data_IF_734202849890
#
_entry.id   IF_734202849890
#
_cell.length_a   1.000
_cell.length_b   1.000
_cell.length_c   1.000
_cell.angle_alpha   90.00
_cell.angle_beta   90.00
_cell.angle_gamma   90.00
#
_symmetry.space_group_name_H-M   'P 1'
#
loop_
_entity.id
_entity.type
_entity.pdbx_description
1 polymer ?
#
# COMPACT_ATOMS: atom_id res chain seq x y z
N UNK A 1 -1.00 22.71 -2.12
CA UNK A 1 -1.68 22.85 -0.35
C UNK A 1 -1.71 24.53 -0.93
N UNK A 2 -2.79 25.38 -0.57
CA UNK A 2 -3.53 26.81 -0.47
C UNK A 2 -3.11 27.55 0.35
N UNK A 3 -2.66 27.43 1.55
CA UNK A 3 -1.62 28.05 2.93
C UNK A 3 -0.83 27.47 3.18
N UNK A 4 0.26 28.38 3.45
CA UNK A 4 1.56 28.04 4.72
C UNK A 4 1.41 27.05 5.95
N UNK A 5 1.58 25.80 6.51
CA UNK A 5 1.35 25.34 7.33
C UNK A 5 2.64 26.47 8.53
N UNK A 6 3.85 26.67 8.00
CA UNK A 6 4.32 27.42 9.10
C UNK A 6 3.55 28.70 9.72
N UNK A 7 2.94 29.95 8.70
CA UNK A 7 2.52 31.64 9.00
C UNK A 7 1.63 31.24 9.01
N UNK A 8 0.48 30.24 7.60
CA UNK A 8 -1.18 30.40 7.57
C UNK A 8 -1.45 31.38 6.22
N UNK A 9 -0.37 32.43 5.63
CA UNK A 9 -0.35 32.98 4.77
C UNK A 9 -0.82 31.78 3.27
N UNK A 10 -1.21 32.37 2.18
CA UNK A 10 -1.65 31.60 0.81
C UNK A 10 0.08 31.67 -0.05
N UNK A 11 0.10 30.52 -0.64
CA UNK A 11 1.38 30.17 -1.27
C UNK A 11 1.19 30.46 -2.72
N UNK A 12 1.92 30.29 -2.78
CA UNK A 12 3.02 30.30 -4.60
C UNK A 12 3.10 29.34 -5.24
N UNK A 13 2.20 29.21 -6.26
CA UNK A 13 3.36 27.71 -7.41
C UNK A 13 4.38 28.71 -8.24
N UNK A 14 5.43 28.32 -7.81
CA UNK A 14 6.71 28.57 -8.41
C UNK A 14 7.88 27.82 -8.27
N UNK A 15 8.61 28.17 -9.19
CA UNK A 15 9.99 27.01 -8.96
C UNK A 15 10.78 28.14 -8.24
N UNK A 16 11.19 27.46 -7.56
CA UNK A 16 12.03 27.95 -6.35
C UNK A 16 14.05 28.07 -7.09
N UNK A 17 14.21 28.84 -6.22
CA UNK A 17 15.65 28.91 -6.45
C UNK A 17 16.21 27.73 -6.30
N UNK A 18 17.26 27.25 -7.37
CA UNK A 18 18.48 26.02 -7.85
C UNK A 18 16.98 25.04 -7.47
N UNK A 19 15.71 24.97 -7.80
CA UNK A 19 14.90 23.85 -8.52
C UNK A 19 14.64 23.64 -9.36
N UNK A 20 14.14 22.77 -10.17
CA UNK A 20 13.70 22.49 -11.24
C UNK A 20 12.05 22.15 -11.50
N UNK A 21 11.39 22.32 -10.55
CA UNK A 21 9.76 21.77 -10.39
C UNK A 21 9.30 22.86 -9.57
N UNK A 22 7.44 23.19 -10.07
CA UNK A 22 7.25 23.84 -8.87
C UNK A 22 6.71 23.13 -7.85
N UNK A 23 6.74 24.12 -7.05
CA UNK A 23 6.71 23.48 -5.66
C UNK A 23 5.38 24.94 -5.15
N UNK A 24 4.81 24.57 -4.02
CA UNK A 24 4.23 25.58 -3.10
C UNK A 24 5.09 26.67 -2.52
N UNK A 25 5.34 27.83 -2.74
CA UNK A 25 6.29 28.43 -1.93
C UNK A 25 5.65 29.73 -1.68
N UNK A 26 5.81 30.05 -0.07
CA UNK A 26 5.55 30.92 0.94
C UNK A 26 6.40 32.36 0.92
N UNK A 27 5.40 33.39 0.16
CA UNK A 27 6.15 34.92 -0.13
C UNK A 27 6.17 35.26 1.43
N UNK A 28 6.01 34.70 2.41
CA UNK A 28 5.82 35.96 3.66
C UNK A 28 6.86 34.70 4.29
N UNK A 29 6.87 33.95 4.60
CA UNK A 29 8.29 33.16 5.40
C UNK A 29 9.11 32.03 4.63
N UNK A 30 8.86 32.03 3.25
CA UNK A 30 10.14 31.45 2.14
C UNK A 30 9.91 30.06 2.37
N UNK A 31 8.59 28.95 3.22
CA UNK A 31 8.77 27.72 3.12
C UNK A 31 8.66 27.05 2.05
N UNK A 32 8.85 26.19 1.42
CA UNK A 32 8.76 25.67 0.40
C UNK A 32 8.16 24.50 0.92
N UNK A 33 6.85 23.51 0.20
CA UNK A 33 6.35 22.52 0.21
C UNK A 33 7.06 21.58 -0.76
N UNK A 34 7.96 20.81 -0.36
CA UNK A 34 8.36 19.39 -1.12
C UNK A 34 7.15 17.99 -0.82
N UNK A 35 6.27 17.98 -1.46
CA UNK A 35 5.43 17.31 -1.83
C UNK A 35 6.06 15.71 -2.38
N UNK A 36 5.86 14.57 -1.79
CA UNK A 36 6.50 13.57 -2.24
C UNK A 36 5.53 12.46 -2.21
N UNK A 37 6.10 11.02 -2.98
CA UNK A 37 5.14 9.80 -3.21
C UNK A 37 4.77 9.48 -2.22
N UNK A 38 3.45 9.51 -1.78
CA UNK A 38 2.76 8.19 -0.37
C UNK A 38 3.13 7.35 -0.46
N UNK A 39 4.04 6.55 0.50
CA UNK A 39 4.36 5.19 0.63
C UNK A 39 2.93 4.47 1.42
N UNK A 40 2.66 3.36 0.86
CA UNK A 40 2.04 1.94 0.98
C UNK A 40 2.35 1.29 1.55
N UNK A 41 2.35 0.74 2.68
CA UNK A 41 2.93 -0.69 3.25
C UNK A 41 1.98 -1.91 3.35
N UNK A 42 2.12 -3.27 3.25
CA UNK A 42 1.26 -4.56 3.21
C UNK A 42 1.91 -5.80 3.12
N UNK A 43 1.35 -6.57 3.78
CA UNK A 43 1.66 -8.18 3.83
C UNK A 43 0.73 -9.38 3.09
N UNK A 44 1.78 -10.25 2.22
CA UNK A 44 1.10 -11.27 1.80
C UNK A 44 1.17 -12.27 3.01
N UNK A 45 -0.09 -12.17 3.59
CA UNK A 45 0.05 -13.06 4.66
C UNK A 45 -0.90 -14.27 4.49
N UNK A 46 0.57 -14.93 4.77
CA UNK A 46 -0.01 -16.72 4.90
C UNK A 46 -0.26 -17.57 5.79
N UNK A 47 -1.35 -19.09 6.17
CA UNK A 47 -1.47 -19.35 7.04
C UNK A 47 -1.93 -21.04 6.55
N UNK A 48 -1.26 -21.79 6.97
CA UNK A 48 -1.28 -23.37 6.20
C UNK A 48 -1.02 -23.53 4.96
N UNK A 49 -0.28 -22.42 4.43
CA UNK A 49 0.15 -22.64 2.23
C UNK A 49 -1.73 -22.11 1.96
N UNK A 50 -2.23 -21.34 2.95
CA UNK A 50 -2.69 -20.62 2.24
C UNK A 50 -3.19 -19.08 2.29
N UNK A 51 -3.46 -18.16 1.37
CA UNK A 51 -3.36 -16.97 1.34
C UNK A 51 -4.69 -15.98 2.17
N UNK A 52 -4.07 -15.31 2.71
CA UNK A 52 -5.38 -14.47 3.60
C UNK A 52 -5.91 -12.86 2.56
N UNK A 53 -6.96 -12.54 2.19
CA UNK A 53 -7.23 -11.74 1.61
C UNK A 53 -8.27 -11.21 2.19
N UNK A 54 -8.77 -9.97 2.37
CA UNK A 54 -9.43 -8.71 3.03
C UNK A 54 -10.57 -8.13 2.41
N UNK A 55 -11.52 -8.18 2.31
CA UNK A 55 -12.69 -7.42 1.71
C UNK A 55 -12.92 -6.17 1.70
N UNK A 56 -13.02 -5.22 1.29
CA UNK A 56 -12.58 -3.74 1.22
C UNK A 56 -14.24 -3.20 2.03
N UNK A 57 -14.34 -2.31 3.13
CA UNK A 57 -15.50 -1.62 3.54
C UNK A 57 -15.42 -0.24 3.16
N UNK A 58 -14.42 0.03 2.52
CA UNK A 58 -14.46 1.24 2.60
C UNK A 58 -14.30 2.01 1.08
N UNK A 59 -14.70 2.83 0.26
CA UNK A 59 -14.26 3.27 -1.05
C UNK A 59 -12.54 3.49 -0.54
N UNK A 60 -11.79 3.74 -1.85
CA UNK A 60 -12.37 3.50 -3.30
C UNK A 60 -12.35 1.59 -3.37
N UNK A 61 -13.35 1.24 -4.23
CA UNK A 61 -13.13 -0.08 -4.43
C UNK A 61 -14.06 -0.98 -3.18
N UNK A 62 -14.87 -0.62 -2.53
CA UNK A 62 -15.99 -1.03 -1.78
C UNK A 62 -16.08 -2.50 -1.75
N UNK A 63 -16.30 -3.53 -1.53
CA UNK A 63 -16.71 -4.76 -2.00
C UNK A 63 -15.23 -5.91 -2.80
N UNK A 64 -14.10 -5.46 -2.97
CA UNK A 64 -13.40 -5.74 -3.94
C UNK A 64 -11.96 -6.58 -3.11
N UNK A 65 -11.44 -7.61 -3.11
CA UNK A 65 -10.70 -8.15 -2.24
C UNK A 65 -9.60 -7.47 -2.05
N UNK A 66 -8.74 -7.56 -1.28
CA UNK A 66 -7.07 -6.81 -1.13
C UNK A 66 -6.28 -7.92 -0.35
N UNK A 67 -4.83 -7.38 -0.61
CA UNK A 67 -3.85 -7.50 0.37
C UNK A 67 -4.33 -6.34 1.80
N UNK A 68 -3.76 -6.81 3.07
CA UNK A 68 -3.70 -5.91 3.92
C UNK A 68 -3.03 -5.44 3.81
N UNK A 69 -3.23 -3.81 3.56
CA UNK A 69 -1.94 -2.56 2.75
C UNK A 69 -2.76 -1.38 3.29
N UNK A 70 -1.83 -0.61 3.92
CA UNK A 70 -2.47 0.90 3.93
C UNK A 70 -1.19 1.97 3.95
N UNK A 71 -2.13 2.98 4.27
CA UNK A 71 -0.88 4.39 4.07
C UNK A 71 0.47 4.15 5.57
N UNK A 72 1.58 4.63 5.53
CA UNK A 72 2.82 4.51 6.32
C UNK A 72 2.33 5.36 6.92
N UNK A 73 2.25 5.44 8.41
CA UNK A 73 2.29 6.30 9.33
C UNK A 73 3.83 7.22 9.57
N UNK A 74 3.98 8.33 10.56
CA UNK A 74 5.11 9.10 10.60
C UNK A 74 5.39 8.42 11.99
N UNK A 75 6.76 8.05 12.02
CA UNK A 75 7.55 7.40 13.17
C UNK A 75 7.30 5.84 13.28
N UNK A 76 6.80 5.38 12.01
CA UNK A 76 7.18 3.75 12.07
C UNK A 76 8.05 3.50 10.70
N UNK A 77 8.52 2.07 11.09
CA UNK A 77 9.64 1.86 9.87
C UNK A 77 7.71 1.07 9.31
N UNK A 78 8.51 0.67 7.74
CA UNK A 78 7.59 0.30 7.06
C UNK A 78 7.36 -0.97 6.93
N UNK A 79 8.06 -2.31 8.06
CA UNK A 79 7.54 -3.33 8.32
C UNK A 79 7.15 -3.13 9.50
N UNK A 80 7.00 -2.57 10.36
CA UNK A 80 6.13 -1.64 11.27
C UNK A 80 4.79 -1.39 10.59
N UNK A 81 4.29 -0.17 10.09
CA UNK A 81 3.52 0.00 9.09
C UNK A 81 2.23 -1.15 8.22
N UNK A 82 3.37 -2.21 7.40
CA UNK A 82 2.55 -3.39 6.95
C UNK A 82 2.01 -4.58 7.96
N UNK A 83 2.98 -4.51 9.80
CA UNK A 83 2.07 -5.49 10.69
C UNK A 83 1.04 -4.47 10.95
N UNK A 84 1.19 -3.27 11.04
CA UNK A 84 -0.16 -2.47 12.19
C UNK A 84 -1.66 -2.85 10.95
N UNK A 85 -1.38 -2.27 9.63
CA UNK A 85 -2.31 -2.80 8.80
C UNK A 85 -2.54 -4.39 8.71
N UNK A 86 -2.21 -5.31 8.58
CA UNK A 86 -2.88 -6.53 8.89
C UNK A 86 -3.75 -6.65 10.04
N UNK A 87 -2.79 -6.36 11.02
CA UNK A 87 -4.19 -6.00 12.15
C UNK A 87 -5.25 -5.60 12.15
N UNK A 88 -5.34 -4.11 11.53
CA UNK A 88 -6.57 -3.07 11.85
C UNK A 88 -6.94 -3.88 10.67
N UNK A 89 -6.77 -4.53 10.04
CA UNK A 89 -7.77 -4.78 8.47
C UNK A 89 -8.54 -6.40 8.70
N UNK A 90 -7.45 -7.13 9.36
CA UNK A 90 -7.74 -8.77 9.16
C UNK A 90 -8.00 -9.21 10.68
N UNK A 91 -7.87 -8.34 11.71
CA UNK A 91 -7.94 -8.82 13.68
C UNK A 91 -6.56 -9.78 13.63
N UNK A 92 -5.84 -9.96 12.57
CA UNK A 92 -4.77 -11.24 13.05
C UNK A 92 -3.46 -10.58 12.79
N UNK A 93 -2.43 -11.37 14.03
CA UNK A 93 -1.40 -10.97 14.02
C UNK A 93 -0.39 -11.71 12.97
N UNK A 94 0.81 -10.96 12.50
CA UNK A 94 1.46 -11.41 11.17
C UNK A 94 2.92 -11.31 11.82
N UNK A 95 3.78 -12.53 11.60
CA UNK A 95 5.36 -12.06 11.21
C UNK A 95 5.83 -11.68 9.52
N UNK A 96 6.37 -10.53 9.50
CA UNK A 96 7.03 -10.37 8.80
C UNK A 96 8.43 -10.97 8.28
N UNK A 97 8.51 -11.67 7.10
CA UNK A 97 9.51 -12.39 7.11
C UNK A 97 10.53 -11.42 6.06
N UNK A 98 10.59 -11.16 4.74
CA UNK A 98 11.41 -10.16 3.73
C UNK A 98 10.03 -9.14 3.14
N UNK A 99 10.88 -7.95 2.47
CA UNK A 99 10.56 -7.49 1.61
C UNK A 99 10.44 -7.92 0.42
N UNK A 100 8.90 -7.95 -0.26
CA UNK A 100 8.69 -8.71 -1.72
C UNK A 100 8.61 -8.33 -2.63
N UNK A 101 7.42 -7.02 -2.44
CA UNK A 101 7.48 -6.72 -3.76
C UNK A 101 7.60 -4.66 -3.61
N UNK A 102 8.02 -4.06 -4.45
CA UNK A 102 8.16 -2.68 -4.50
C UNK A 102 7.45 -2.16 -5.99
N UNK A 103 6.53 -1.56 -5.96
CA UNK A 103 5.69 -1.27 -6.78
C UNK A 103 5.17 0.08 -6.86
N UNK A 104 5.74 0.87 -7.94
CA UNK A 104 5.24 2.77 -8.32
C UNK A 104 4.47 2.86 -8.97
N UNK A 105 3.42 3.90 -8.78
CA UNK A 105 2.60 4.16 -9.91
C UNK A 105 2.33 5.53 -9.44
N UNK A 106 3.53 6.09 -10.84
CA UNK A 106 3.37 7.49 -11.04
C UNK A 106 2.66 8.41 -10.58
N UNK A 107 1.80 8.09 -11.71
CA UNK A 107 0.43 8.85 -12.04
C UNK A 107 -0.43 9.30 -10.54
N UNK A 108 -0.38 8.80 -9.52
CA UNK A 108 -1.20 8.82 -8.26
C UNK A 108 -0.07 9.21 -7.26
N UNK A 109 1.27 9.43 -7.35
CA UNK A 109 2.29 9.60 -6.32
C UNK A 109 2.26 8.80 -5.54
N UNK A 110 2.43 7.48 -5.59
CA UNK A 110 2.00 6.71 -4.67
C UNK A 110 3.39 5.29 -5.10
N UNK A 111 3.85 4.54 -4.02
CA UNK A 111 4.85 3.78 -3.93
C UNK A 111 4.44 2.49 -2.78
N UNK A 112 4.30 1.50 -3.36
CA UNK A 112 3.40 -0.27 -2.11
C UNK A 112 4.19 -0.87 -2.40
N UNK A 113 4.58 -0.87 -1.09
CA UNK A 113 6.02 -1.83 -0.54
C UNK A 113 5.45 -3.36 0.26
N UNK A 114 5.20 -4.22 0.47
CA UNK A 114 4.83 -5.67 0.36
C UNK A 114 5.87 -6.46 0.96
N UNK A 115 5.50 -6.91 1.75
CA UNK A 115 6.10 -8.20 2.64
C UNK A 115 5.60 -8.95 2.87
N UNK A 116 6.44 -10.92 2.24
CA UNK A 116 5.99 -11.67 2.67
C UNK A 116 6.13 -12.34 4.63
N UNK A 117 4.64 -12.49 4.91
CA UNK A 117 4.27 -12.76 6.31
C UNK A 117 3.78 -14.11 6.49
N UNK A 118 3.83 -14.52 7.86
CA UNK A 118 3.15 -15.56 7.99
C UNK A 118 2.30 -15.25 9.27
N UNK A 119 0.86 -15.50 9.13
CA UNK A 119 -0.01 -15.35 10.57
C UNK A 119 0.35 -16.38 11.78
N UNK A 120 0.14 -15.71 13.02
CA UNK A 120 0.43 -16.40 13.74
C UNK A 120 -0.74 -17.41 14.37
N UNK A 121 -1.73 -16.92 14.30
CA UNK A 121 -3.04 -17.84 13.92
C UNK A 121 -3.85 -17.70 13.38
N UNK A 122 -5.24 -18.19 13.26
CA UNK A 122 -6.28 -18.23 12.28
C UNK A 122 -7.75 -17.62 13.36
N UNK A 123 -7.29 -16.35 13.64
CA UNK A 123 -8.02 -15.68 14.61
C UNK A 123 -8.48 -14.24 14.25
N UNK A 124 -8.27 -14.68 12.86
CA UNK A 124 -8.60 -13.29 11.66
C UNK A 124 -10.53 -13.01 11.84
N UNK A 125 -11.14 -12.03 11.49
CA UNK A 125 -12.11 -11.65 11.04
C UNK A 125 -12.34 -9.82 10.95
N UNK A 126 -13.66 -10.34 10.57
CA UNK A 126 -14.31 -8.38 9.52
C UNK A 126 -13.78 -7.84 10.68
N UNK A 127 -13.27 -6.05 10.46
CA UNK A 127 -13.14 -5.54 11.06
C UNK A 127 -13.90 -4.17 10.19
N UNK A 128 -14.18 -2.92 10.65
CA UNK A 128 -14.76 -1.56 10.55
C UNK A 128 -14.14 -1.47 9.22
N UNK A 129 -12.39 -1.71 8.61
CA UNK A 129 -12.40 -1.57 7.20
C UNK A 129 -12.58 -2.97 6.13
N UNK A 130 -12.48 -3.90 6.80
CA UNK A 130 -13.09 -5.15 5.82
C UNK A 130 -14.42 -6.00 6.46
N UNK A 131 -15.64 -5.79 4.98
CA UNK A 131 -16.03 -6.63 5.33
C UNK A 131 -16.55 -7.93 5.79
N UNK A 132 -15.27 -9.20 5.02
CA UNK A 132 -15.16 -10.36 5.00
C UNK A 132 -13.52 -10.06 5.26
N UNK A 133 -13.08 -11.42 5.58
CA UNK A 133 -11.64 -11.71 6.01
C UNK A 133 -11.52 -13.14 5.49
N UNK A 134 -11.15 -13.90 4.63
CA UNK A 134 -10.53 -15.06 4.11
C UNK A 134 -9.40 -15.92 3.53
N UNK A 135 -9.62 -17.10 4.35
CA UNK A 135 -8.11 -17.59 3.50
C UNK A 135 -8.55 -18.55 2.12
N UNK A 136 -7.87 -17.89 0.81
CA UNK A 136 -7.69 -18.34 -0.15
C UNK A 136 -6.73 -19.58 -0.41
N UNK A 137 -7.23 -20.95 -1.26
CA UNK A 137 -6.06 -21.58 -1.91
C UNK A 137 -5.54 -20.72 -3.25
N UNK A 138 -4.33 -20.57 -3.05
CA UNK A 138 -3.71 -19.94 -4.31
C UNK A 138 -4.19 -20.35 -5.68
N UNK A 139 -5.06 -21.24 -6.18
CA UNK A 139 -5.32 -21.30 -7.18
C UNK A 139 -6.97 -20.86 -7.29
N UNK A 140 -7.23 -20.61 -6.17
CA UNK A 140 -9.07 -19.78 -6.26
C UNK A 140 -9.37 -18.18 -5.62
N UNK A 141 -7.52 -17.83 -6.04
CA UNK A 141 -7.88 -16.06 -5.46
C UNK A 141 -8.73 -16.01 -6.46
N UNK A 142 -9.89 -14.03 -6.17
CA UNK A 142 -10.66 -14.21 -7.11
C UNK A 142 -9.90 -13.28 -8.14
N UNK A 143 -9.46 -13.33 -8.99
CA UNK A 143 -8.17 -12.55 -9.58
C UNK A 143 -9.38 -11.47 -10.51
N UNK A 144 -10.49 -11.29 -11.18
CA UNK A 144 -11.44 -10.39 -11.45
C UNK A 144 -12.08 -9.65 -10.07
N UNK A 145 -11.64 -10.38 -8.81
CA UNK A 145 -12.80 -9.43 -7.76
C UNK A 145 -11.11 -8.63 -6.47
N UNK A 146 -10.17 -8.66 -7.31
CA UNK A 146 -8.66 -7.54 -6.69
C UNK A 146 -9.27 -6.30 -6.86
N UNK A 147 -9.00 -5.15 -5.93
CA UNK A 147 -9.39 -4.19 -5.93
C UNK A 147 -8.69 -3.32 -6.59
N UNK A 148 -6.97 -3.47 -6.73
CA UNK A 148 -5.77 -2.47 -7.03
C UNK A 148 -5.16 -3.79 -8.06
N UNK A 149 -4.28 -2.81 -9.14
CA UNK A 149 -3.55 -3.16 -10.21
C UNK A 149 -2.45 -3.98 -9.40
N UNK A 150 -1.55 -2.96 -8.46
CA UNK A 150 -0.23 -3.24 -7.71
C UNK A 150 -0.97 -4.60 -6.74
N UNK A 151 -1.87 -4.67 -6.34
CA UNK A 151 -2.23 -6.31 -5.97
C UNK A 151 -2.22 -7.06 -6.39
N UNK A 152 -2.73 -7.35 -7.90
CA UNK A 152 -2.91 -8.09 -8.79
C UNK A 152 -1.63 -8.49 -9.63
N UNK A 153 -0.76 -7.50 -9.36
CA UNK A 153 0.96 -7.17 -9.97
C UNK A 153 1.40 -8.41 -8.72
N UNK A 154 1.29 -8.03 -7.57
CA UNK A 154 2.01 -8.14 -6.19
C UNK A 154 2.22 -10.08 -6.40
N UNK A 155 0.42 -10.25 -6.23
CA UNK A 155 0.14 -11.57 -6.72
C UNK A 155 0.85 -12.86 -7.52
N UNK A 156 0.62 -12.21 -8.92
CA UNK A 156 1.62 -12.84 -9.68
C UNK A 156 2.93 -12.99 -9.48
N UNK A 157 3.33 -12.16 -8.96
CA UNK A 157 4.79 -12.66 -8.64
C UNK A 157 5.08 -13.67 -7.57
N UNK A 158 4.41 -13.32 -6.60
CA UNK A 158 4.38 -14.11 -5.71
C UNK A 158 4.05 -15.79 -5.87
N UNK A 159 3.01 -16.05 -6.96
CA UNK A 159 2.33 -17.42 -7.35
C UNK A 159 3.79 -17.82 -7.78
N UNK A 160 4.51 -17.16 -8.45
CA UNK A 160 5.54 -17.57 -9.67
C UNK A 160 6.79 -17.86 -9.07
N UNK A 161 7.39 -17.43 -7.59
CA UNK A 161 7.78 -17.63 -6.92
C UNK A 161 7.70 -18.61 -5.80
N UNK A 162 6.45 -18.90 -5.91
CA UNK A 162 5.38 -20.31 -4.57
C UNK A 162 6.22 -21.19 -5.46
N UNK A 163 5.97 -21.38 -6.68
CA UNK A 163 5.75 -22.54 -7.77
C UNK A 163 7.41 -23.18 -7.57
N UNK A 164 8.30 -22.33 -7.36
CA UNK A 164 9.64 -22.74 -7.68
C UNK A 164 10.62 -22.77 -6.13
N UNK A 165 9.44 -22.09 -5.14
CA UNK A 165 10.01 -22.21 -3.42
C UNK A 165 11.12 -21.24 -3.70
N UNK A 166 11.39 -20.28 -4.09
CA UNK A 166 12.52 -19.19 -4.17
C UNK A 166 11.42 -17.91 -4.26
N UNK A 167 11.95 -17.25 -3.37
CA UNK A 167 11.22 -15.92 -2.86
C UNK A 167 12.15 -14.64 -3.12
N UNK A 168 11.96 -13.64 -4.27
CA UNK A 168 13.05 -12.72 -4.68
C UNK A 168 12.32 -11.35 -4.08
N UNK A 169 13.18 -10.25 -4.55
CA UNK A 169 12.56 -8.96 -4.30
C UNK A 169 11.80 -8.68 -5.41
N UNK A 170 10.84 -8.08 -6.06
CA UNK A 170 10.04 -7.66 -7.16
C UNK A 170 10.51 -6.03 -7.25
N UNK A 171 11.35 -5.61 -7.84
CA UNK A 171 10.30 -3.70 -8.49
C UNK A 171 9.58 -3.79 -9.93
N UNK A 172 8.52 -3.24 -10.01
CA UNK A 172 7.98 -2.98 -10.59
C UNK A 172 7.18 -1.73 -10.81
N UNK A 173 6.80 -1.05 -12.16
CA UNK A 173 6.15 0.06 -12.04
C UNK A 173 4.55 0.15 -12.91
N UNK A 174 3.51 0.76 -12.51
CA UNK A 174 2.43 0.57 -12.77
C UNK A 174 1.72 1.78 -13.79
N UNK A 175 1.81 1.87 -14.83
CA UNK A 175 0.97 3.15 -15.38
C UNK A 175 0.00 3.02 -15.52
N UNK A 176 -1.47 3.65 -14.50
CA UNK A 176 -2.72 3.60 -14.42
C UNK A 176 -3.19 4.80 -15.25
N UNK A 177 -4.45 4.62 -15.94
CA UNK A 177 -5.24 5.72 -16.32
C UNK A 177 -5.72 6.62 -15.03
N UNK A 178 -5.90 7.55 -14.64
CA UNK A 178 -5.98 8.69 -13.71
C UNK A 178 -8.13 8.14 -13.31
N UNK A 179 -8.52 7.80 -14.26
CA UNK A 179 -9.98 7.74 -14.25
C UNK A 179 -10.69 6.12 -14.16
N UNK A 180 -9.80 5.50 -13.25
CA UNK A 180 -9.59 3.93 -13.10
C UNK A 180 -9.25 3.86 -11.73
N UNK A 181 -8.52 4.30 -11.03
CA UNK A 181 -8.60 4.20 -9.70
C UNK A 181 -8.72 4.62 -8.12
#
# INVERSE_FOLDING_TARGET
>A
MRYCPQCGHPVNMSIPERDDKIRAVCPSCDYIDYDNPRMITGTIPMYKGKLLLCKRNIEPRLGYWTLPAGFMENQETTKEGALRETLEESGSEAICRQAFSMISIPQIDQVHLFYLADLKQDDFHATEESSEVALFELSDIPWDELAFSSITRTLKLFIEDHKTGHYGFHEDTILVNRTTE
#
